data_IF_068432063189
#
_entry.id   IF_068432063189
#
_cell.length_a   1.000
_cell.length_b   1.000
_cell.length_c   1.000
_cell.angle_alpha   90.00
_cell.angle_beta   90.00
_cell.angle_gamma   90.00
#
_symmetry.space_group_name_H-M   'P 1'
#
loop_
_entity.id
_entity.type
_entity.pdbx_description
1 polymer ?
#
# COMPACT_ATOMS: atom_id res chain seq x y z
N UNK A 1 -5.15 7.03 -8.37
CA UNK A 1 -4.14 6.59 -9.08
C UNK A 1 -3.04 6.77 -9.15
N UNK A 2 -2.28 7.62 -8.23
CA UNK A 2 -1.28 8.12 -8.09
C UNK A 2 0.18 6.75 -8.23
N UNK A 3 -0.21 6.00 -7.07
CA UNK A 3 0.83 4.99 -7.04
C UNK A 3 0.73 4.41 -8.55
N UNK A 4 -0.44 4.04 -9.06
CA UNK A 4 -0.32 2.96 -10.36
C UNK A 4 0.79 3.70 -11.37
N UNK A 5 0.44 5.13 -10.99
CA UNK A 5 1.20 6.30 -12.20
C UNK A 5 2.60 5.99 -12.00
N UNK A 6 3.24 6.00 -10.86
CA UNK A 6 3.87 6.62 -10.56
C UNK A 6 5.05 4.83 -10.80
N UNK A 7 4.62 3.31 -10.38
CA UNK A 7 5.03 2.28 -10.71
C UNK A 7 5.76 2.15 -11.98
N UNK A 8 4.19 2.31 -13.11
CA UNK A 8 4.55 2.75 -14.35
C UNK A 8 5.43 3.39 -15.12
N UNK A 9 5.49 4.70 -14.61
CA UNK A 9 6.84 5.75 -15.04
C UNK A 9 8.43 4.85 -14.65
N UNK A 10 8.76 4.67 -13.28
CA UNK A 10 9.56 3.72 -12.93
C UNK A 10 9.73 2.45 -13.74
N UNK A 11 8.91 1.65 -14.27
CA UNK A 11 8.99 0.35 -15.18
C UNK A 11 9.21 1.16 -16.29
N UNK A 12 8.61 2.05 -16.65
CA UNK A 12 9.31 2.25 -18.28
C UNK A 12 10.31 2.97 -18.40
N UNK A 13 11.27 3.49 -16.92
CA UNK A 13 12.35 4.17 -17.08
C UNK A 13 13.41 2.78 -17.32
N UNK A 14 13.16 1.90 -15.74
CA UNK A 14 13.94 0.73 -15.90
C UNK A 14 13.93 -0.14 -17.35
N UNK A 15 13.29 -0.45 -18.07
CA UNK A 15 12.91 -0.72 -19.62
C UNK A 15 14.03 -0.27 -20.33
N UNK A 16 13.85 1.25 -20.38
CA UNK A 16 14.75 1.79 -21.42
C UNK A 16 16.04 1.50 -20.50
N UNK A 17 16.77 1.60 -19.43
CA UNK A 17 17.83 1.93 -19.16
C UNK A 17 18.48 0.44 -19.50
N UNK A 18 17.65 -0.94 -19.31
CA UNK A 18 18.00 -2.09 -20.21
C UNK A 18 17.86 -2.49 -21.13
N UNK A 19 16.76 -1.59 -22.15
CA UNK A 19 17.48 -1.83 -23.52
C UNK A 19 18.30 -1.20 -24.09
N UNK A 20 18.88 -0.01 -23.20
CA UNK A 20 19.97 0.59 -24.06
C UNK A 20 21.67 0.07 -22.99
N UNK A 21 21.80 -0.82 -22.38
CA UNK A 21 22.82 -1.66 -21.51
C UNK A 21 22.73 -2.78 -22.20
N UNK A 22 21.40 -3.27 -23.41
CA UNK A 22 21.46 -4.49 -24.31
C UNK A 22 22.37 -4.05 -25.30
N UNK A 23 21.22 -3.12 -25.88
CA UNK A 23 22.22 -2.46 -27.54
C UNK A 23 23.76 -2.09 -27.37
N UNK A 24 24.11 -1.29 -26.38
CA UNK A 24 25.32 -1.34 -25.60
C UNK A 24 26.54 -2.22 -25.46
N UNK A 25 25.47 -3.49 -25.10
CA UNK A 25 26.97 -4.94 -24.53
C UNK A 25 26.12 -5.70 -25.75
N UNK A 26 25.47 -5.24 -26.55
CA UNK A 26 25.77 -6.09 -27.83
C UNK A 26 26.62 -5.73 -28.99
N UNK A 27 26.80 -4.20 -29.33
CA UNK A 27 27.22 -3.66 -29.91
C UNK A 27 28.91 -3.41 -29.13
N UNK A 28 29.49 -3.85 -28.65
CA UNK A 28 30.76 -4.33 -27.82
C UNK A 28 31.63 -2.59 -26.63
N UNK A 29 30.61 -1.94 -26.72
CA UNK A 29 30.78 -0.66 -26.28
C UNK A 29 30.79 -0.68 -24.90
N UNK A 30 29.78 -1.72 -24.04
CA UNK A 30 29.61 -1.34 -22.28
C UNK A 30 30.77 -2.11 -21.71
N UNK A 31 31.13 -0.37 -21.38
CA UNK A 31 32.35 -0.66 -19.72
C UNK A 31 31.43 -0.41 -18.58
N UNK A 32 30.31 -0.58 -18.58
CA UNK A 32 29.64 -0.38 -16.74
C UNK A 32 29.86 -1.71 -16.62
N UNK A 33 28.94 -1.58 -14.97
CA UNK A 33 28.20 -2.76 -14.75
C UNK A 33 27.10 -3.13 -14.98
N UNK A 34 26.94 -4.37 -15.60
CA UNK A 34 25.62 -4.59 -15.60
C UNK A 34 25.00 -5.43 -15.11
N UNK A 35 25.24 -5.29 -13.56
CA UNK A 35 24.30 -5.38 -12.87
C UNK A 35 23.36 -4.72 -12.13
N UNK A 36 23.67 -3.48 -12.59
CA UNK A 36 22.76 -1.91 -12.01
C UNK A 36 21.52 -2.08 -13.19
N UNK A 37 21.41 -2.49 -14.35
CA UNK A 37 20.10 -2.22 -15.37
C UNK A 37 19.56 -3.17 -14.51
N UNK A 38 20.03 -4.95 -14.19
CA UNK A 38 19.02 -5.82 -13.53
C UNK A 38 18.69 -5.43 -12.21
N UNK A 39 19.37 -4.64 -11.73
CA UNK A 39 19.20 -4.27 -10.02
C UNK A 39 17.88 -3.37 -10.07
N UNK A 40 17.74 -2.37 -11.17
CA UNK A 40 16.73 -1.30 -11.41
C UNK A 40 15.67 -2.19 -11.77
N UNK A 41 15.61 -3.35 -12.58
CA UNK A 41 14.19 -3.88 -13.00
C UNK A 41 13.64 -4.95 -11.34
N UNK A 42 14.71 -5.29 -11.15
CA UNK A 42 14.19 -6.33 -9.78
C UNK A 42 13.15 -5.38 -8.54
N UNK A 43 14.27 -4.09 -8.34
CA UNK A 43 13.50 -3.13 -7.79
C UNK A 43 12.37 -2.65 -8.31
N UNK A 44 11.86 -2.10 -9.25
CA UNK A 44 10.98 -1.29 -9.51
C UNK A 44 9.62 -2.52 -10.11
N UNK A 45 10.12 -4.38 -10.22
CA UNK A 45 9.13 -5.14 -9.91
C UNK A 45 8.69 -4.95 -8.41
N UNK A 46 9.74 -4.93 -7.39
CA UNK A 46 9.46 -5.19 -6.10
C UNK A 46 8.37 -3.94 -5.98
N UNK A 47 8.61 -3.12 -6.34
CA UNK A 47 7.34 -1.74 -6.00
C UNK A 47 6.07 -2.22 -6.16
N UNK A 48 5.94 -3.39 -7.41
CA UNK A 48 4.64 -3.87 -7.41
C UNK A 48 4.09 -5.06 -6.99
N UNK A 49 5.05 -5.43 -5.59
CA UNK A 49 4.24 -6.35 -4.54
C UNK A 49 3.34 -6.62 -4.02
N UNK A 50 1.89 -5.40 -3.87
CA UNK A 50 1.02 -5.43 -3.07
C UNK A 50 0.08 -6.15 -4.19
N UNK A 51 0.27 -5.36 -5.61
CA UNK A 51 -0.35 -6.03 -6.96
C UNK A 51 0.07 -7.99 -6.70
N UNK A 52 1.27 -8.29 -7.06
CA UNK A 52 1.27 -9.54 -6.91
C UNK A 52 0.67 -10.40 -5.82
N UNK A 53 0.85 -10.09 -4.58
CA UNK A 53 0.00 -10.50 -3.55
C UNK A 53 -1.15 -10.44 -3.71
N UNK A 54 -1.82 -9.76 -4.11
CA UNK A 54 -3.11 -9.71 -4.67
C UNK A 54 -3.71 -10.85 -5.82
N UNK A 55 -2.66 -10.70 -6.29
CA UNK A 55 -2.79 -11.60 -7.77
C UNK A 55 -2.52 -13.33 -7.07
N UNK A 56 -1.55 -13.52 -6.26
CA UNK A 56 -1.29 -14.83 -6.18
C UNK A 56 -2.98 -15.20 -4.88
N UNK A 57 -3.06 -14.78 -4.35
CA UNK A 57 -4.23 -14.63 -3.23
C UNK A 57 -5.70 -15.16 -3.64
N UNK A 58 -5.70 -14.20 -4.56
CA UNK A 58 -6.92 -14.33 -5.71
C UNK A 58 -7.43 -15.91 -6.50
N UNK A 59 -6.03 -16.47 -6.60
CA UNK A 59 -5.98 -17.70 -7.25
C UNK A 59 -5.24 -19.14 -6.32
N UNK A 60 -5.41 -18.69 -4.52
CA UNK A 60 -5.45 -19.90 -3.80
C UNK A 60 -6.10 -19.45 -2.70
N UNK A 61 -6.87 -20.24 -1.80
CA UNK A 61 -7.54 -19.94 -0.78
C UNK A 61 -5.87 -19.79 0.28
N UNK A 62 -5.92 -18.76 1.31
CA UNK A 62 -4.63 -18.50 2.26
C UNK A 62 -5.76 -18.29 3.37
N UNK A 63 -5.05 -18.47 4.14
CA UNK A 63 -5.56 -18.07 5.81
C UNK A 63 -5.49 -16.27 6.10
N UNK A 64 -6.59 -16.09 6.88
CA UNK A 64 -6.70 -14.54 7.36
C UNK A 64 -5.19 -14.05 7.73
N UNK A 65 -4.29 -14.61 8.60
CA UNK A 65 -3.24 -14.61 8.95
C UNK A 65 -1.98 -14.17 8.37
N UNK A 66 -2.35 -15.80 7.31
CA UNK A 66 -1.01 -15.48 6.65
C UNK A 66 -1.21 -14.54 5.27
N UNK A 67 -2.61 -14.16 4.74
CA UNK A 67 -2.59 -12.81 4.17
C UNK A 67 -2.45 -11.57 4.66
N UNK A 68 -2.47 -11.54 5.86
CA UNK A 68 -2.32 -10.28 6.37
C UNK A 68 -0.69 -10.16 6.81
N UNK A 69 0.01 -11.56 6.69
CA UNK A 69 1.47 -11.22 7.31
C UNK A 69 2.24 -10.99 5.63
N UNK A 70 1.64 -11.44 4.47
CA UNK A 70 1.90 -11.06 2.84
C UNK A 70 1.78 -9.77 2.93
N UNK A 71 0.43 -9.03 3.18
CA UNK A 71 0.08 -7.66 2.75
C UNK A 71 1.73 -7.11 3.24
N UNK A 72 1.73 -7.08 4.64
CA UNK A 72 2.66 -6.15 5.58
C UNK A 72 4.48 -6.60 5.14
N UNK A 73 4.51 -7.82 4.84
CA UNK A 73 5.73 -8.21 3.92
C UNK A 73 6.25 -7.28 2.49
N UNK A 74 4.55 -7.40 2.13
CA UNK A 74 4.58 -7.09 0.21
C UNK A 74 4.91 -5.08 0.67
N UNK A 75 4.33 -4.51 1.67
CA UNK A 75 4.43 -3.39 1.95
C UNK A 75 6.58 -2.94 2.44
N UNK A 76 6.65 -3.78 3.32
CA UNK A 76 8.02 -3.75 3.73
C UNK A 76 9.10 -3.94 2.60
N UNK A 77 8.76 -4.68 1.48
CA UNK A 77 9.70 -4.78 0.40
C UNK A 77 9.08 -3.78 -0.40
N UNK A 78 8.35 -3.61 -0.71
CA UNK A 78 7.82 -1.59 -1.34
C UNK A 78 8.76 -0.72 -1.11
N UNK A 79 8.44 -0.63 0.48
CA UNK A 79 9.80 0.58 1.36
C UNK A 79 11.23 0.30 1.25
N UNK A 80 11.52 -1.09 1.06
CA UNK A 80 12.92 -1.41 0.71
C UNK A 80 13.62 -1.21 -0.79
N UNK A 81 12.32 -1.09 -1.52
CA UNK A 81 12.75 -1.17 -3.22
C UNK A 81 12.70 0.15 -3.33
N UNK A 82 11.49 0.92 -2.64
CA UNK A 82 11.87 2.30 -2.99
C UNK A 82 12.91 2.83 -2.56
N UNK A 83 13.63 3.02 -1.01
CA UNK A 83 14.78 3.29 -0.77
C UNK A 83 15.63 3.43 -1.24
N UNK A 84 15.95 2.00 -2.11
CA UNK A 84 17.51 1.56 -2.89
C UNK A 84 16.89 2.21 -4.32
N UNK A 85 15.89 2.73 -5.16
CA UNK A 85 16.10 2.89 -6.57
C UNK A 85 16.14 4.44 -6.01
N UNK A 86 15.41 5.16 -5.04
CA UNK A 86 16.06 6.67 -4.24
C UNK A 86 17.50 6.78 -4.53
N UNK A 87 18.20 5.80 -4.29
CA UNK A 87 19.51 5.89 -3.75
C UNK A 87 20.16 5.74 -4.65
N UNK A 88 19.82 4.94 -5.92
CA UNK A 88 20.27 4.57 -7.34
C UNK A 88 20.62 5.39 -8.75
N UNK A 89 18.92 5.70 -8.45
CA UNK A 89 18.25 7.30 -8.93
C UNK A 89 19.13 8.75 -8.69
N UNK A 90 19.25 8.65 -7.67
CA UNK A 90 20.12 9.45 -6.73
C UNK A 90 21.35 9.97 -7.57
N UNK A 91 21.84 8.96 -7.37
CA UNK A 91 23.48 8.18 -7.68
C UNK A 91 23.79 9.09 -8.84
N UNK A 92 22.94 8.30 -9.97
CA UNK A 92 22.31 8.83 -11.26
C UNK A 92 22.46 9.90 -11.91
N UNK A 93 21.38 10.58 -10.83
CA UNK A 93 21.17 11.87 -11.06
C UNK A 93 22.50 12.79 -11.25
N UNK A 94 23.28 12.70 -9.90
CA UNK A 94 24.37 13.24 -9.46
C UNK A 94 25.54 13.03 -10.44
N UNK A 95 25.87 12.02 -10.84
CA UNK A 95 26.36 11.57 -11.86
C UNK A 95 26.54 12.18 -13.00
N UNK A 96 25.24 11.81 -13.92
CA UNK A 96 24.74 12.37 -15.22
C UNK A 96 24.40 13.21 -15.55
N UNK A 97 23.39 13.88 -14.41
CA UNK A 97 22.95 15.17 -14.04
C UNK A 97 21.38 15.56 -15.32
N UNK A 98 21.38 14.16 -15.64
CA UNK A 98 19.99 13.97 -16.67
C UNK A 98 18.66 13.98 -15.52
N UNK A 99 17.43 15.23 -16.41
CA UNK A 99 16.30 15.60 -15.44
C UNK A 99 15.55 14.25 -15.17
N UNK A 100 15.65 13.23 -16.02
CA UNK A 100 14.99 12.36 -15.42
C UNK A 100 15.06 11.30 -14.75
N UNK A 101 16.37 11.02 -13.82
CA UNK A 101 16.89 10.37 -12.85
C UNK A 101 16.93 11.46 -11.56
N UNK A 102 16.56 12.45 -12.01
CA UNK A 102 15.94 13.58 -10.90
C UNK A 102 13.91 13.32 -10.24
N UNK A 103 13.47 13.18 -11.53
CA UNK A 103 12.04 12.95 -11.39
C UNK A 103 12.09 11.36 -10.62
N UNK A 104 12.94 10.59 -11.49
CA UNK A 104 12.64 9.34 -10.77
C UNK A 104 13.13 8.55 -9.35
N UNK A 105 14.14 9.64 -8.49
CA UNK A 105 14.55 9.54 -7.60
C UNK A 105 13.47 10.20 -6.77
N UNK A 106 13.15 11.45 -6.93
CA UNK A 106 11.91 12.25 -6.08
C UNK A 106 10.67 11.10 -6.30
N UNK A 107 9.92 10.34 -7.48
CA UNK A 107 9.47 9.11 -7.35
C UNK A 107 9.21 8.53 -6.38
N UNK A 108 10.59 7.62 -6.67
CA UNK A 108 10.94 7.08 -5.15
C UNK A 108 10.74 7.16 -3.85
N UNK A 109 10.99 8.73 -3.59
CA UNK A 109 10.17 9.11 -2.15
C UNK A 109 9.05 9.22 -2.21
N UNK A 110 8.07 9.85 -2.74
CA UNK A 110 6.67 9.54 -3.23
C UNK A 110 6.49 8.65 -2.93
N UNK A 111 6.86 6.92 -3.46
CA UNK A 111 6.07 5.99 -3.14
C UNK A 111 6.69 5.16 -1.79
N UNK A 112 7.99 5.68 -1.22
CA UNK A 112 7.94 5.06 0.07
C UNK A 112 7.42 6.08 1.03
N UNK A 113 7.14 6.92 0.54
CA UNK A 113 6.04 7.68 1.56
C UNK A 113 4.57 7.22 1.28
N UNK A 114 4.00 6.80 0.01
CA UNK A 114 2.80 6.02 0.08
C UNK A 114 2.72 4.42 0.64
N UNK A 115 3.87 3.64 0.90
CA UNK A 115 4.22 2.63 1.44
C UNK A 115 3.92 3.06 3.13
N UNK A 116 4.96 3.64 3.69
CA UNK A 116 4.86 4.03 4.91
C UNK A 116 3.56 4.68 5.40
N UNK A 117 2.77 5.34 4.97
CA UNK A 117 1.34 6.04 5.25
C UNK A 117 0.39 4.93 5.05
N UNK A 118 0.63 3.61 4.32
CA UNK A 118 -0.14 2.75 4.56
C UNK A 118 0.02 2.04 5.75
N UNK A 119 1.19 1.61 6.29
CA UNK A 119 1.70 0.30 6.44
C UNK A 119 1.96 1.01 7.92
N UNK A 120 1.84 2.65 8.19
CA UNK A 120 1.87 3.00 9.29
C UNK A 120 0.33 3.29 10.03
N UNK A 121 -0.47 3.12 9.09
CA UNK A 121 -2.22 2.74 9.58
C UNK A 121 -2.31 1.70 10.08
N UNK A 122 -1.87 0.50 8.75
CA UNK A 122 -2.61 -0.87 9.30
C UNK A 122 -1.70 -1.89 10.39
N UNK A 123 -0.31 -1.60 10.46
CA UNK A 123 0.42 -1.80 11.30
C UNK A 123 0.03 -1.41 12.95
N UNK A 124 -0.74 -0.66 13.50
CA UNK A 124 -1.19 -0.56 14.86
C UNK A 124 -1.96 -1.36 15.76
N UNK A 125 -2.43 -2.00 16.57
CA UNK A 125 -2.68 -2.85 16.93
C UNK A 125 -4.28 -2.96 16.93
N UNK A 126 -4.83 -1.30 17.14
CA UNK A 126 -6.40 -0.73 17.01
C UNK A 126 -6.83 -0.63 15.83
N UNK A 127 -5.75 -0.98 14.38
CA UNK A 127 -6.56 -1.10 13.07
C UNK A 127 -7.41 -2.39 13.18
N UNK A 128 -8.02 -2.05 12.29
CA UNK A 128 -9.58 -3.03 11.78
C UNK A 128 -10.15 -2.77 10.36
N UNK A 129 -11.05 -3.56 9.81
CA UNK A 129 -12.14 -3.27 8.91
C UNK A 129 -13.34 -3.62 9.67
N UNK A 130 -14.08 -2.18 9.34
CA UNK A 130 -15.23 -3.08 9.20
C UNK A 130 -16.21 -2.97 7.92
N UNK A 131 -17.10 -3.08 7.41
CA UNK A 131 -18.39 -3.69 6.46
C UNK A 131 -19.11 -2.16 6.57
N UNK A 132 -19.32 -1.66 5.48
CA UNK A 132 -19.91 -0.51 5.79
C UNK A 132 -21.60 -0.44 5.22
N UNK A 133 -21.35 -1.77 5.55
CA UNK A 133 -23.12 -2.05 5.83
C UNK A 133 -23.72 -2.14 7.14
N UNK A 134 -22.44 -2.46 8.15
CA UNK A 134 -22.71 -3.04 9.71
C UNK A 134 -22.82 -1.88 10.47
N UNK A 135 -22.79 -0.68 9.84
CA UNK A 135 -22.88 1.03 10.07
C UNK A 135 -24.21 1.25 9.32
N UNK A 136 -25.41 1.27 10.66
CA UNK A 136 -26.30 1.78 10.15
C UNK A 136 -26.39 2.82 9.69
N UNK A 137 -27.23 3.09 8.38
CA UNK A 137 -27.30 3.52 7.35
C UNK A 137 -28.49 5.17 7.81
N UNK A 138 -28.30 5.54 9.29
CA UNK A 138 -28.76 6.61 9.45
C UNK A 138 -27.86 7.81 8.92
N UNK A 139 -28.88 8.65 8.25
CA UNK A 139 -28.42 10.04 7.08
C UNK A 139 -27.33 11.07 8.23
N UNK A 140 -27.31 11.30 9.52
CA UNK A 140 -26.92 11.20 10.61
C UNK A 140 -25.22 11.42 10.96
N UNK A 141 -24.84 10.23 10.16
CA UNK A 141 -23.66 9.63 10.12
C UNK A 141 -22.65 10.86 9.47
N UNK A 142 -21.62 11.58 10.10
CA UNK A 142 -20.44 12.13 9.55
C UNK A 142 -19.51 11.39 9.12
N UNK A 143 -19.80 10.50 8.33
CA UNK A 143 -19.16 9.52 7.69
C UNK A 143 -19.58 9.02 6.49
N UNK A 144 -19.12 9.28 5.64
CA UNK A 144 -19.71 8.94 3.99
C UNK A 144 -18.62 8.46 3.35
N UNK A 145 -19.06 6.89 3.22
CA UNK A 145 -18.24 6.08 2.29
C UNK A 145 -19.09 5.31 1.62
N UNK A 146 -19.03 5.51 0.50
CA UNK A 146 -19.77 4.53 -0.90
C UNK A 146 -19.46 3.31 -1.45
N UNK A 147 -18.19 2.74 -0.16
CA UNK A 147 -17.66 1.55 -0.28
C UNK A 147 -18.44 0.33 0.71
N UNK A 148 -17.90 -0.80 -0.05
CA UNK A 148 -18.53 -2.05 0.93
C UNK A 148 -17.37 -2.41 2.04
N UNK A 149 -16.03 -1.12 2.53
CA UNK A 149 -15.16 -1.70 3.32
C UNK A 149 -14.80 0.09 3.65
N UNK A 150 -14.84 0.05 5.17
CA UNK A 150 -13.65 0.99 5.48
C UNK A 150 -12.75 0.54 6.77
N UNK A 151 -11.80 1.06 6.26
CA UNK A 151 -10.68 1.02 7.12
C UNK A 151 -10.42 2.26 8.55
N UNK A 152 -10.48 1.35 9.68
CA UNK A 152 -10.76 2.04 10.81
C UNK A 152 -9.58 1.92 11.85
N UNK A 153 -9.07 2.91 12.57
CA UNK A 153 -8.48 2.99 13.75
C UNK A 153 -9.98 2.97 14.81
N UNK A 154 -9.94 1.95 15.86
CA UNK A 154 -10.78 2.00 16.58
C UNK A 154 -10.15 1.67 17.96
N UNK A 155 -10.25 2.50 19.43
CA UNK A 155 -9.84 2.36 20.52
C UNK A 155 -11.43 3.04 21.35
N UNK A 156 -11.42 2.38 22.28
CA UNK A 156 -12.96 2.46 22.93
C UNK A 156 -12.99 3.71 23.57
N UNK A 157 -14.01 4.97 23.12
CA UNK A 157 -14.45 6.08 23.70
C UNK A 157 -13.62 7.39 22.79
N UNK A 158 -12.73 6.80 22.22
CA UNK A 158 -11.51 7.74 21.46
C UNK A 158 -12.16 8.08 19.84
N UNK A 159 -11.96 8.88 19.54
CA UNK A 159 -12.35 9.90 18.24
C UNK A 159 -11.71 8.42 16.48
N UNK A 160 -12.55 7.74 16.30
CA UNK A 160 -12.27 7.00 15.52
C UNK A 160 -11.55 7.39 14.27
N UNK A 161 -10.33 7.27 14.02
CA UNK A 161 -9.90 7.36 12.72
C UNK A 161 -10.24 6.69 11.66
N UNK A 162 -10.98 7.06 10.47
CA UNK A 162 -11.36 5.96 9.44
C UNK A 162 -10.89 6.63 7.69
N UNK A 163 -10.80 5.57 7.16
CA UNK A 163 -10.36 5.61 5.60
C UNK A 163 -10.94 4.55 4.61
N UNK A 164 -12.04 5.65 4.23
CA UNK A 164 -12.51 5.05 3.00
C UNK A 164 -11.70 5.56 1.50
N UNK A 165 -11.92 3.92 0.66
CA UNK A 165 -10.98 3.76 -0.07
C UNK A 165 -11.79 4.54 -1.27
N UNK A 166 -11.20 5.75 -2.47
CA UNK A 166 -11.74 6.17 -3.80
C UNK A 166 -11.07 5.04 -5.09
N UNK A 167 -10.19 4.61 -4.79
CA UNK A 167 -9.43 4.30 -5.75
C UNK A 167 -9.16 2.16 -5.61
N UNK A 168 -8.26 1.58 -5.79
CA UNK A 168 -7.93 0.59 -5.87
C UNK A 168 -7.16 0.42 -4.61
N UNK A 169 -8.00 -1.12 -3.69
CA UNK A 169 -7.44 -1.45 -2.61
C UNK A 169 -6.88 -2.80 -3.04
N UNK A 170 -5.61 -2.93 -2.51
CA UNK A 170 -4.85 -4.29 -2.91
C UNK A 170 -5.06 -5.41 -1.51
N UNK A 171 -5.51 -6.59 -1.40
CA UNK A 171 -5.53 -7.30 -0.58
C UNK A 171 -6.83 -7.08 0.21
N UNK A 172 -8.00 -6.74 -0.33
CA UNK A 172 -8.66 -6.09 0.44
C UNK A 172 -9.76 -7.12 1.90
N UNK A 173 -9.32 -8.44 1.08
CA UNK A 173 -9.66 -9.51 2.08
C UNK A 173 -8.60 -9.74 2.99
N UNK A 174 -7.53 -9.18 3.43
CA UNK A 174 -6.69 -9.39 4.45
C UNK A 174 -6.83 -8.41 5.52
N UNK A 175 -6.92 -8.60 7.20
CA UNK A 175 -7.07 -7.79 7.98
C UNK A 175 -5.85 -6.41 7.76
N UNK A 176 -5.19 -6.49 7.26
CA UNK A 176 -4.07 -5.21 7.03
C UNK A 176 -3.80 -5.00 5.28
N UNK A 177 -4.78 -4.39 4.51
CA UNK A 177 -4.71 -3.97 3.14
C UNK A 177 -3.66 -3.32 3.15
N UNK A 178 -3.78 -2.92 2.09
CA UNK A 178 -2.61 -1.21 0.96
C UNK A 178 -3.32 -0.93 0.67
N UNK A 179 -3.52 0.22 1.39
CA UNK A 179 -4.55 1.23 0.48
C UNK A 179 -3.23 2.52 0.34
N UNK A 180 -3.45 2.61 -1.03
CA UNK A 180 -1.94 3.93 -1.53
C UNK A 180 -2.90 5.43 -0.97
N UNK A 181 -1.87 6.04 -0.96
CA UNK A 181 -2.11 7.71 -0.89
C UNK A 181 -2.36 8.32 -2.16
N UNK A 182 -3.38 8.97 -2.64
CA UNK A 182 -4.39 9.65 -1.98
C UNK A 182 -5.39 8.91 -2.24
N UNK A 183 -5.63 7.63 -2.44
CA UNK A 183 -6.98 6.86 -3.06
C UNK A 183 -7.88 6.67 -2.27
N UNK A 184 -7.85 7.66 -1.36
CA UNK A 184 -8.76 7.28 -0.34
C UNK A 184 -9.53 8.62 0.36
N UNK A 185 -10.54 9.08 0.63
CA UNK A 185 -10.90 10.12 1.76
C UNK A 185 -10.96 9.19 3.53
N UNK A 186 -10.59 10.29 4.21
CA UNK A 186 -10.73 10.03 6.01
C UNK A 186 -10.51 10.93 6.79
N UNK A 187 -10.71 10.59 7.82
CA UNK A 187 -11.37 11.53 8.85
C UNK A 187 -11.27 11.52 10.47
N UNK A 188 -11.69 11.73 11.41
CA UNK A 188 -11.95 11.61 12.86
C UNK A 188 -13.56 11.65 13.26
N UNK A 189 -13.93 10.31 13.18
CA UNK A 189 -15.65 10.92 13.82
C UNK A 189 -15.91 10.45 14.74
N UNK A 190 -16.34 10.89 15.65
CA UNK A 190 -16.87 10.13 17.27
C UNK A 190 -17.81 9.75 17.31
N UNK A 191 -19.26 10.01 16.22
CA UNK A 191 -20.53 9.14 15.91
C UNK A 191 -19.63 7.96 15.55
N UNK A 192 -18.96 7.54 14.54
CA UNK A 192 -18.61 6.35 14.55
C UNK A 192 -17.96 5.65 15.53
N UNK A 193 -17.14 6.66 16.29
CA UNK A 193 -17.00 5.57 17.97
C UNK A 193 -18.05 5.03 18.41
N UNK A 194 -19.27 5.87 18.50
CA UNK A 194 -20.25 5.24 19.56
C UNK A 194 -20.83 4.04 18.51
N UNK A 195 -21.21 4.04 17.68
CA UNK A 195 -21.34 2.74 16.67
C UNK A 195 -20.74 1.56 17.23
N UNK A 196 -19.40 2.01 16.94
CA UNK A 196 -18.69 1.15 16.83
C UNK A 196 -17.98 0.84 18.78
N UNK A 197 -18.45 0.81 19.38
CA UNK A 197 -18.79 0.63 20.91
C UNK A 197 -20.21 -0.31 21.22
N UNK A 198 -21.27 0.34 20.39
CA UNK A 198 -22.14 -0.38 20.83
C UNK A 198 -22.39 -1.47 20.29
N UNK A 199 -21.88 -2.15 19.01
CA UNK A 199 -21.51 -3.44 18.09
C UNK A 199 -20.82 -3.79 19.48
N UNK A 200 -19.91 -3.79 19.50
CA UNK A 200 -18.71 -4.46 19.97
C UNK A 200 -19.58 -4.63 21.55
N UNK A 201 -20.05 -4.15 22.43
CA UNK A 201 -20.46 -4.37 23.59
C UNK A 201 -21.61 -5.17 23.55
N UNK A 202 -21.95 -5.21 22.62
CA UNK A 202 -23.45 -6.25 22.25
C UNK A 202 -22.85 -7.48 21.72
N UNK A 203 -22.02 -7.68 20.92
CA UNK A 203 -20.70 -8.77 20.76
C UNK A 203 -20.52 -9.39 21.71
N UNK A 204 -19.96 -8.69 23.15
CA UNK A 204 -19.68 -9.36 24.30
C UNK A 204 -20.19 -9.92 24.99
N UNK A 205 -21.68 -9.27 24.89
CA UNK A 205 -22.29 -9.46 25.80
C UNK A 205 -23.26 -11.00 25.39
N UNK A 206 -23.57 -11.22 24.06
CA UNK A 206 -23.59 -12.34 23.62
C UNK A 206 -22.56 -13.59 23.58
N UNK A 207 -21.45 -13.25 23.74
CA UNK A 207 -20.48 -14.02 24.19
C UNK A 207 -20.14 -14.63 25.53
N UNK A 208 -20.22 -13.76 26.38
CA UNK A 208 -21.10 -14.06 27.83
C UNK A 208 -21.99 -14.93 27.95
N UNK A 209 -23.00 -14.54 27.24
CA UNK A 209 -24.17 -15.55 27.38
C UNK A 209 -23.98 -16.79 26.64
N UNK A 210 -22.83 -16.98 26.07
CA UNK A 210 -23.09 -18.50 25.45
C UNK A 210 -21.74 -19.41 26.31
N UNK A 211 -20.82 -19.02 27.70
CA UNK A 211 -20.45 -19.65 28.01
C UNK A 211 -21.20 -20.30 28.51
N UNK A 212 -21.33 -21.71 28.94
CA UNK A 212 -21.44 -22.72 29.76
C UNK A 212 -21.05 -22.32 31.71
#
# INVERSE_FOLDING_TARGET
MLYMALCSFMMILALSEMFRTMTAIGNGSFAGNRFIPLALVLLTLALASPFFATFYTLSRPVSMDALSRLSVGAQWAGIAAAILLCILYGYRAWKNGRFWYTGAAIASVVIAVIFANSLLFVSRPDAGIVATFVLNNDDSNDVQCDRSVLLVHYNKGTPTEWRCPTGIMFMSDASKPFLPWPDYHGGRSQHLTTALDQITDSAMRLDLSQKP
#
